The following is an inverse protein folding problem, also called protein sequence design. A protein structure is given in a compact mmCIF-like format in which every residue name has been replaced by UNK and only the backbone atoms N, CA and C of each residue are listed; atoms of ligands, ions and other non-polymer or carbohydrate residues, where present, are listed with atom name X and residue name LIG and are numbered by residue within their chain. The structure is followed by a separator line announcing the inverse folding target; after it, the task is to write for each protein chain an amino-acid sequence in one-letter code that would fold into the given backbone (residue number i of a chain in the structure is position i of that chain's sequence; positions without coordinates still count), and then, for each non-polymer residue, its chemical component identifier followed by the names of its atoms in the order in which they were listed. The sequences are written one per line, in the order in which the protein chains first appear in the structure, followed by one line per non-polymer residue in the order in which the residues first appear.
data_IF_547823352013
#
_entry.id   IF_547823352013
#
_cell.length_a   1.000
_cell.length_b   1.000
_cell.length_c   1.000
_cell.angle_alpha   90.00
_cell.angle_beta   90.00
_cell.angle_gamma   90.00
#
_symmetry.space_group_name_H-M   'P 1'
#
loop_
_entity.id
_entity.type
_entity.pdbx_description
1 polymer ?
#
# COMPACT_ATOMS: atom_id res chain seq x y z
N UNK A 1 12.53 17.74 29.56
CA UNK A 1 11.33 16.49 29.34
C UNK A 1 10.79 15.68 27.78
N UNK A 2 11.51 15.91 26.97
CA UNK A 2 11.64 15.37 25.17
C UNK A 2 11.88 14.33 24.92
N UNK A 3 13.18 14.11 25.72
CA UNK A 3 13.74 12.55 25.20
C UNK A 3 13.41 11.04 25.59
N UNK A 4 12.21 10.72 26.67
CA UNK A 4 12.03 9.60 27.19
C UNK A 4 10.67 9.31 25.77
N UNK A 5 9.82 10.11 25.71
CA UNK A 5 8.61 9.91 24.45
C UNK A 5 8.87 9.60 23.03
N UNK A 6 9.91 10.33 22.30
CA UNK A 6 10.64 10.03 21.49
C UNK A 6 11.59 8.29 21.43
N UNK A 7 11.70 8.01 22.70
CA UNK A 7 12.48 6.08 22.58
C UNK A 7 11.44 5.65 22.76
N UNK A 8 10.22 5.57 23.38
CA UNK A 8 9.45 4.81 23.57
C UNK A 8 8.23 4.74 22.19
N UNK A 9 8.65 6.07 21.43
CA UNK A 9 8.24 5.55 20.22
C UNK A 9 8.84 5.21 19.11
N UNK A 10 9.93 4.98 19.15
CA UNK A 10 11.12 4.14 18.34
C UNK A 10 11.19 2.65 18.30
N UNK A 11 10.80 2.22 20.08
CA UNK A 11 10.69 1.20 20.73
C UNK A 11 9.51 0.46 19.81
N UNK A 12 8.80 0.75 20.32
CA UNK A 12 7.05 0.53 19.65
C UNK A 12 7.12 0.04 18.10
N UNK A 13 7.58 1.38 17.64
CA UNK A 13 7.88 0.57 15.98
C UNK A 13 8.90 -0.55 15.56
N UNK A 14 10.35 -0.77 16.15
CA UNK A 14 11.04 -1.94 16.34
C UNK A 14 10.37 -3.08 16.58
N UNK A 15 9.59 -3.08 17.18
CA UNK A 15 8.97 -4.34 17.65
C UNK A 15 6.97 -4.73 16.93
N UNK A 16 6.42 -3.17 16.05
CA UNK A 16 6.23 -3.60 14.95
C UNK A 16 6.59 -4.51 13.70
N UNK A 17 7.76 -3.85 13.22
CA UNK A 17 8.96 -4.50 12.08
C UNK A 17 8.75 -5.86 12.26
N UNK A 18 9.39 -6.16 13.75
CA UNK A 18 9.60 -7.29 14.35
C UNK A 18 9.07 -8.40 13.93
N UNK A 19 7.22 -8.20 14.33
CA UNK A 19 6.36 -8.63 14.36
C UNK A 19 5.87 -8.93 12.94
N UNK A 20 5.96 -7.78 12.28
CA UNK A 20 5.82 -7.81 10.42
C UNK A 20 7.04 -8.49 9.88
N UNK A 21 7.93 -8.40 10.21
CA UNK A 21 9.06 -9.33 9.47
C UNK A 21 9.21 -10.92 9.91
N UNK A 22 8.33 -11.27 10.78
CA UNK A 22 8.40 -12.66 11.64
C UNK A 22 6.84 -13.08 10.96
N UNK A 23 5.65 -11.81 10.66
CA UNK A 23 3.96 -12.40 10.12
C UNK A 23 4.22 -12.71 8.67
N UNK A 24 5.05 -12.08 8.18
CA UNK A 24 5.28 -12.44 6.56
C UNK A 24 6.55 -13.09 6.13
N UNK A 25 7.13 -13.74 6.82
CA UNK A 25 8.31 -14.43 6.46
C UNK A 25 9.60 -13.58 6.19
N UNK A 26 9.66 -12.01 6.13
CA UNK A 26 10.79 -11.79 5.26
C UNK A 26 11.99 -11.72 6.05
N UNK A 27 12.80 -12.43 4.89
CA UNK A 27 14.25 -12.81 5.13
C UNK A 27 15.18 -11.43 5.69
N UNK A 28 16.18 -11.78 6.65
CA UNK A 28 17.09 -10.67 7.52
C UNK A 28 17.49 -9.76 6.66
N UNK A 29 17.80 -10.23 5.35
CA UNK A 29 18.41 -9.10 4.39
C UNK A 29 17.78 -8.11 3.89
N UNK A 30 16.28 -8.76 3.41
CA UNK A 30 15.13 -7.61 2.84
C UNK A 30 14.98 -6.62 3.94
N UNK A 31 14.24 -7.62 5.33
CA UNK A 31 14.24 -6.72 6.32
C UNK A 31 15.39 -5.40 6.68
N UNK A 32 16.20 -5.56 6.44
CA UNK A 32 17.33 -4.65 6.37
C UNK A 32 17.66 -3.54 5.09
N UNK A 33 16.95 -3.69 4.49
CA UNK A 33 16.67 -2.94 2.91
C UNK A 33 15.28 -2.81 2.96
N UNK A 34 14.60 -2.75 3.44
CA UNK A 34 13.06 -2.14 4.28
C UNK A 34 13.58 -1.26 5.16
N UNK A 35 14.20 -0.97 6.21
CA UNK A 35 14.83 -0.31 6.69
C UNK A 35 15.05 1.43 5.64
N UNK A 36 15.65 0.82 4.74
CA UNK A 36 16.12 2.04 3.64
C UNK A 36 15.26 2.86 3.38
N UNK A 37 13.51 2.69 4.02
CA UNK A 37 12.72 3.24 3.11
C UNK A 37 12.09 4.01 4.10
N UNK A 38 13.02 4.27 5.36
CA UNK A 38 12.93 5.33 6.44
C UNK A 38 12.97 7.07 5.61
N UNK A 39 12.37 7.78 5.80
CA UNK A 39 12.37 9.10 5.43
C UNK A 39 11.90 9.19 3.76
N UNK A 40 11.65 8.14 3.55
CA UNK A 40 10.83 8.24 1.97
C UNK A 40 9.12 8.46 1.67
N UNK A 41 8.56 9.68 0.98
CA UNK A 41 7.28 9.82 1.33
C UNK A 41 6.87 7.93 -0.11
N UNK A 42 6.06 7.78 0.70
CA UNK A 42 5.34 6.37 -0.22
C UNK A 42 3.89 6.49 -0.66
N UNK A 43 4.04 6.24 -1.51
CA UNK A 43 2.34 6.56 -2.09
C UNK A 43 2.67 5.18 -3.00
N UNK A 44 0.75 4.47 -3.22
CA UNK A 44 0.80 3.43 -3.75
C UNK A 44 -0.40 3.98 -4.69
N UNK A 45 -0.17 3.24 -6.07
CA UNK A 45 -1.38 3.24 -7.21
C UNK A 45 -2.12 2.43 -7.83
N UNK A 46 -3.10 2.09 -7.35
CA UNK A 46 -3.81 0.77 -7.35
C UNK A 46 -4.61 0.78 -8.40
N UNK A 47 -4.61 -0.10 -9.17
CA UNK A 47 -5.25 -0.92 -10.32
C UNK A 47 -6.88 -1.34 -10.02
N UNK A 48 -7.73 0.03 -10.16
CA UNK A 48 -9.37 -0.14 -9.91
C UNK A 48 -9.76 -0.31 -11.20
N UNK A 49 -9.31 -0.49 -12.22
CA UNK A 49 -10.05 -1.42 -13.94
C UNK A 49 -11.34 -2.43 -14.12
N UNK A 50 -11.54 -2.39 -15.36
CA UNK A 50 -12.47 -3.43 -15.20
C UNK A 50 -11.79 -4.89 -15.61
N UNK A 51 -10.70 -4.97 -15.48
CA UNK A 51 -9.74 -6.53 -15.91
C UNK A 51 -9.30 -6.88 -14.69
N UNK A 52 -9.38 -6.24 -13.67
CA UNK A 52 -9.06 -6.85 -12.12
C UNK A 52 -10.26 -7.82 -11.76
N UNK A 53 -11.33 -7.41 -12.34
CA UNK A 53 -13.03 -8.44 -12.03
C UNK A 53 -11.84 -10.34 -12.63
N UNK A 54 -11.25 -10.03 -13.27
CA UNK A 54 -10.50 -11.51 -13.54
C UNK A 54 -10.41 -12.33 -12.93
N UNK A 55 -11.22 -13.71 -12.96
CA UNK A 55 -10.60 -14.74 -11.97
C UNK A 55 -9.29 -15.20 -11.77
N UNK A 56 -8.37 -15.38 -10.62
CA UNK A 56 -7.10 -15.62 -10.73
C UNK A 56 -7.08 -17.04 -10.14
N UNK A 57 -8.06 -17.75 -9.61
CA UNK A 57 -8.43 -19.36 -9.48
C UNK A 57 -9.48 -19.84 -9.02
N UNK A 58 -9.96 -20.82 -8.60
CA UNK A 58 -11.08 -21.42 -8.01
C UNK A 58 -11.33 -21.16 -6.86
N UNK A 59 -12.66 -21.26 -7.05
CA UNK A 59 -13.52 -20.96 -5.36
C UNK A 59 -12.59 -22.29 -4.61
N UNK A 60 -12.90 -21.81 -3.38
CA UNK A 60 -12.55 -22.56 -2.22
C UNK A 60 -13.17 -23.28 -1.94
N UNK A 61 -14.57 -23.71 -2.09
CA UNK A 61 -15.75 -24.49 -1.60
C UNK A 61 -16.66 -24.38 -2.90
N UNK A 62 -17.69 -25.47 -2.95
CA UNK A 62 -18.58 -25.23 -3.97
C UNK A 62 -19.58 -24.44 -3.85
N UNK A 63 -19.82 -23.19 -2.83
CA UNK A 63 -20.42 -21.73 -2.65
C UNK A 63 -20.15 -20.77 -2.95
N UNK A 64 -18.01 -20.70 -3.08
CA UNK A 64 -17.57 -19.67 -2.78
C UNK A 64 -17.47 -19.22 -4.15
N UNK A 65 -17.08 -17.67 -4.62
CA UNK A 65 -16.61 -17.10 -5.38
C UNK A 65 -15.28 -17.35 -6.14
N UNK A 66 -14.89 -17.62 -7.38
CA UNK A 66 -13.43 -17.66 -7.53
C UNK A 66 -12.84 -16.03 -7.38
N UNK A 67 -12.14 -16.49 -6.55
CA UNK A 67 -10.85 -14.83 -6.70
C UNK A 67 -10.55 -14.54 -7.62
N UNK A 68 -11.16 -13.21 -7.45
CA UNK A 68 -10.80 -12.08 -8.21
C UNK A 68 -9.22 -11.64 -8.43
N UNK A 69 -8.73 -10.95 -9.47
CA UNK A 69 -7.08 -10.05 -9.02
C UNK A 69 -7.56 -9.14 -8.06
N UNK A 70 -8.26 -8.42 -8.37
CA UNK A 70 -8.84 -7.74 -7.28
C UNK A 70 -8.93 -8.28 -5.48
N UNK A 71 -9.46 -9.12 -5.45
CA UNK A 71 -9.06 -9.97 -4.04
C UNK A 71 -7.61 -10.02 -3.72
N UNK A 72 -6.39 -10.54 -4.50
CA UNK A 72 -5.49 -10.84 -4.51
C UNK A 72 -4.37 -9.75 -4.56
N UNK A 73 -4.73 -8.12 -5.01
CA UNK A 73 -4.02 -6.90 -5.22
C UNK A 73 -4.65 -6.23 -3.82
N UNK A 74 -6.66 -6.51 -2.75
CA UNK A 74 -6.52 -5.96 -1.90
C UNK A 74 -5.60 -6.67 -0.60
N UNK A 75 -5.23 -8.07 -0.76
CA UNK A 75 -4.74 -8.36 -0.02
C UNK A 75 -2.85 -8.22 -0.15
N UNK A 76 -2.84 -7.73 -1.48
CA UNK A 76 -1.19 -7.37 -1.32
C UNK A 76 -1.45 -5.93 -0.61
N UNK A 77 -2.07 -5.10 -0.88
CA UNK A 77 -1.80 -3.57 -0.56
C UNK A 77 -2.23 -3.63 0.80
N UNK A 78 -2.65 -4.68 1.32
CA UNK A 78 -3.25 -4.70 3.34
C UNK A 78 -1.74 -5.08 3.47
N UNK A 79 -1.23 -6.32 2.94
CA UNK A 79 0.62 -6.07 3.32
C UNK A 79 1.27 -5.19 3.38
N UNK A 80 1.14 -4.67 1.99
CA UNK A 80 2.79 -3.32 2.16
C UNK A 80 1.92 -2.14 3.18
N UNK A 81 0.78 -2.19 2.91
CA UNK A 81 0.51 -0.67 3.96
C UNK A 81 1.00 -1.12 5.23
N UNK A 82 0.32 -2.03 6.21
CA UNK A 82 1.19 -2.54 6.94
C UNK A 82 2.44 -2.16 7.72
N UNK A 83 3.25 -2.54 6.64
CA UNK A 83 4.66 -2.36 6.61
C UNK A 83 5.34 -1.18 6.44
N UNK A 84 4.62 -0.46 5.26
CA UNK A 84 5.12 0.91 4.79
C UNK A 84 4.84 1.80 5.94
N UNK A 85 3.53 1.25 6.70
CA UNK A 85 3.48 2.50 7.74
C UNK A 85 4.50 2.51 9.37
N UNK A 86 5.00 1.22 9.15
CA UNK A 86 6.39 1.36 10.35
C UNK A 86 7.23 2.70 9.67
N UNK A 87 7.30 3.06 8.84
CA UNK A 87 8.69 3.90 7.89
C UNK A 87 7.99 5.21 7.54
N UNK A 88 6.77 5.32 7.72
CA UNK A 88 5.77 6.61 7.16
C UNK A 88 5.13 6.78 8.34
N UNK A 89 5.18 7.34 9.40
CA UNK A 89 4.24 7.74 10.86
C UNK A 89 3.24 8.47 10.46
N UNK A 90 3.15 9.12 9.40
CA UNK A 90 2.00 9.70 8.84
C UNK A 90 0.87 9.00 7.92
N UNK A 91 1.88 8.05 7.43
CA UNK A 91 0.75 7.40 6.74
C UNK A 91 1.06 7.26 5.37
N UNK A 92 0.15 6.25 4.47
CA UNK A 92 0.77 6.87 3.08
C UNK A 92 -0.84 6.81 2.15
N UNK A 93 -0.39 7.62 0.90
CA UNK A 93 -1.31 7.95 0.22
C UNK A 93 -1.83 6.84 -0.72
N UNK A 94 -2.89 6.75 -1.36
CA UNK A 94 -3.26 5.30 -2.03
C UNK A 94 -4.19 5.97 -2.91
N UNK A 95 -3.87 6.08 -4.22
CA UNK A 95 -4.82 6.42 -5.61
C UNK A 95 -4.96 5.53 -6.39
N UNK A 96 -6.00 5.67 -6.65
CA UNK A 96 -6.73 4.74 -7.37
C UNK A 96 -6.68 5.06 -8.94
N UNK A 97 -7.00 4.12 -9.63
CA UNK A 97 -7.14 4.86 -11.25
C UNK A 97 -8.24 5.28 -11.21
N UNK A 98 -9.64 4.86 -11.20
CA UNK A 98 -10.82 5.16 -11.67
C UNK A 98 -11.67 5.91 -10.05
N UNK A 99 -11.32 6.07 -8.95
CA UNK A 99 -11.83 6.32 -8.01
C UNK A 99 -10.70 7.21 -7.02
N UNK A 100 -11.41 8.25 -6.18
CA UNK A 100 -11.37 9.21 -5.12
C UNK A 100 -10.16 7.82 -4.16
N UNK A 101 -8.39 9.10 -4.06
CA UNK A 101 -7.38 8.43 -3.38
C UNK A 101 -8.19 8.47 -1.89
N UNK A 102 -7.09 7.32 -1.00
CA UNK A 102 -7.18 7.64 0.37
C UNK A 102 -6.33 7.91 0.40
N UNK A 103 -5.75 9.02 1.66
CA UNK A 103 -4.85 10.00 2.11
C UNK A 103 -4.13 9.36 3.80
N UNK A 104 -3.38 9.42 3.85
CA UNK A 104 -2.68 8.73 5.37
C UNK A 104 -3.22 7.54 5.74
N UNK A 105 -2.87 6.53 4.79
CA UNK A 105 -3.32 5.16 5.67
C UNK A 105 -2.45 4.54 6.35
N UNK A 106 -2.65 4.49 7.62
CA UNK A 106 -2.26 4.14 8.92
C UNK A 106 -2.48 2.52 9.27
N UNK A 107 -3.10 1.76 8.81
CA UNK A 107 -3.38 0.34 9.07
C UNK A 107 -4.37 -0.32 7.53
N UNK A 108 -4.28 -1.67 7.20
CA UNK A 108 -5.20 -2.48 5.99
C UNK A 108 -6.40 -2.26 6.40
N UNK A 109 -7.16 -1.90 7.67
CA UNK A 109 -8.50 -1.60 7.97
C UNK A 109 -9.07 -0.86 7.28
N UNK A 110 -8.36 0.56 7.06
CA UNK A 110 -8.88 1.48 6.36
C UNK A 110 -9.31 1.65 4.62
N UNK A 111 -8.38 0.36 4.50
CA UNK A 111 -8.62 -0.28 2.64
C UNK A 111 -10.09 -0.73 2.69
N UNK A 112 -10.75 -1.37 3.67
CA UNK A 112 -12.19 -2.10 3.68
C UNK A 112 -12.92 -1.69 2.66
N UNK A 113 -13.46 -0.23 3.41
CA UNK A 113 -14.39 0.72 1.95
C UNK A 113 -13.83 1.07 1.23
N UNK A 114 -13.07 0.73 0.89
CA UNK A 114 -12.56 1.37 -1.13
C UNK A 114 -12.65 -0.37 -1.48
N UNK A 115 -11.98 -1.09 -1.26
CA UNK A 115 -12.23 -2.70 -1.69
C UNK A 115 -13.52 -3.25 -1.87
N UNK A 116 -14.87 -2.71 -0.99
CA UNK A 116 -15.61 -3.18 -0.98
C UNK A 116 -16.86 -2.77 -2.12
N UNK A 117 -16.25 -1.92 -3.12
CA UNK A 117 -16.58 -1.27 -3.98
C UNK A 117 -15.95 -2.26 -5.43
N UNK A 118 -16.59 -2.50 -5.88
CA UNK A 118 -15.91 -3.95 -6.92
C UNK A 118 -14.59 -2.63 -7.80
N UNK A 119 -14.11 -3.29 -8.95
CA UNK A 119 -13.16 -2.20 -9.83
C UNK A 119 -13.78 -2.39 -11.20
N UNK A 120 -13.71 -0.99 -11.81
CA UNK A 120 -14.34 -0.41 -12.76
C UNK A 120 -13.61 0.13 -13.60
N UNK A 121 -13.73 0.40 -14.91
CA UNK A 121 -12.98 1.62 -15.62
C UNK A 121 -11.90 1.43 -16.55
N UNK A 122 -11.20 2.22 -16.66
CA UNK A 122 -10.26 2.28 -17.93
C UNK A 122 -8.95 2.09 -17.33
N UNK A 123 -7.71 1.70 -17.84
CA UNK A 123 -6.60 2.18 -16.73
C UNK A 123 -5.58 3.17 -17.16
N UNK A 124 -6.04 4.54 -16.92
CA UNK A 124 -5.07 5.68 -16.92
C UNK A 124 -4.12 5.83 -15.95
N UNK A 125 -3.08 4.97 -16.17
CA UNK A 125 -1.98 5.17 -15.24
C UNK A 125 -1.22 6.55 -15.12
N UNK A 126 -0.97 6.81 -16.51
CA UNK A 126 -0.02 8.25 -16.81
C UNK A 126 -0.98 9.18 -16.59
N UNK A 127 -2.03 9.26 -16.72
CA UNK A 127 -3.07 10.22 -15.83
C UNK A 127 -2.81 10.66 -14.06
N UNK A 128 -2.77 9.04 -13.42
CA UNK A 128 -2.67 9.40 -12.16
C UNK A 128 -1.36 9.38 -11.84
N UNK A 129 -0.29 8.70 -12.61
CA UNK A 129 1.08 9.35 -12.02
C UNK A 129 1.18 10.58 -12.15
N UNK A 130 0.82 11.22 -13.28
CA UNK A 130 1.24 13.09 -13.39
C UNK A 130 0.44 13.38 -11.97
N UNK A 131 -0.90 13.00 -11.77
CA UNK A 131 -1.41 13.82 -10.52
C UNK A 131 -0.64 13.70 -9.50
N UNK A 132 -0.10 11.59 -8.90
CA UNK A 132 0.68 11.80 -7.77
C UNK A 132 2.04 13.01 -7.85
N UNK A 133 2.67 13.26 -8.99
CA UNK A 133 3.91 14.18 -8.64
C UNK A 133 3.59 15.54 -8.99
N UNK A 134 2.09 16.23 -9.02
CA UNK A 134 1.79 17.31 -9.24
C UNK A 134 1.39 17.42 -7.96
N UNK A 135 0.94 16.71 -6.69
CA UNK A 135 -0.04 16.59 -5.52
C UNK A 135 1.30 16.79 -4.66
N UNK A 136 2.55 16.03 -4.64
CA UNK A 136 3.69 16.02 -3.80
C UNK A 136 4.23 16.30 -3.91
N UNK A 137 4.45 17.45 -5.35
CA UNK A 137 5.67 18.43 -5.25
C UNK A 137 6.50 19.13 -4.48
N UNK A 138 5.86 19.10 -3.11
CA UNK A 138 6.42 20.16 -2.20
C UNK A 138 6.95 19.09 -0.99
N UNK A 139 6.49 17.39 -1.19
CA UNK A 139 7.15 16.64 -0.48
C UNK A 139 7.98 16.23 -1.33
N UNK A 140 8.24 16.19 -1.91
CA UNK A 140 9.47 15.61 -3.10
C UNK A 140 10.36 16.84 -3.06
N UNK A 141 10.35 17.96 -2.15
CA UNK A 141 11.56 18.67 -2.29
C UNK A 141 11.90 18.10 -0.82
N UNK A 142 11.75 18.07 0.09
CA UNK A 142 12.00 17.46 1.18
C UNK A 142 12.57 15.78 1.55
N UNK A 143 11.79 15.18 0.66
CA UNK A 143 12.16 13.63 1.00
C UNK A 143 11.86 13.32 -0.57
N UNK A 144 12.75 11.98 -0.46
CA UNK A 144 12.60 10.99 -2.03
C UNK A 144 11.31 10.61 -1.60
N UNK A 145 10.14 10.34 -2.72
CA UNK A 145 9.09 9.89 -3.63
C UNK A 145 9.29 8.26 -3.59
N UNK A 146 8.61 7.46 -3.18
CA UNK A 146 8.26 6.19 -4.13
C UNK A 146 7.20 5.74 -4.18
N UNK A 147 7.09 5.69 -5.29
CA UNK A 147 5.74 5.37 -6.14
C UNK A 147 5.28 3.91 -6.09
N UNK A 148 4.29 3.09 -5.67
CA UNK A 148 4.46 1.57 -5.74
C UNK A 148 3.00 1.92 -6.99
N UNK A 149 3.22 0.90 -8.27
CA UNK A 149 2.10 0.36 -8.88
C UNK A 149 1.59 -0.40 -8.93
N UNK A 150 0.37 -1.32 -8.57
CA UNK A 150 -0.05 -2.25 -8.76
C UNK A 150 -1.14 -2.61 -9.56
N UNK A 151 -0.89 -3.37 -10.78
CA UNK A 151 -1.33 -3.80 -12.08
C UNK A 151 -1.59 -4.92 -12.39
N UNK A 152 -2.21 -5.57 -13.39
CA UNK A 152 -2.39 -6.52 -13.78
C UNK A 152 -1.62 -7.18 -14.75
N UNK A 153 -0.98 -6.08 -15.27
CA UNK A 153 0.29 -6.38 -16.04
C UNK A 153 -0.31 -5.62 -18.17
N UNK A 154 -1.27 -5.33 -18.24
CA UNK A 154 -1.93 -5.19 -19.38
C UNK A 154 -1.28 -3.43 -19.51
N UNK A 155 -0.82 -2.45 -20.00
CA UNK A 155 -1.43 -1.19 -19.69
C UNK A 155 -2.22 -0.51 -21.13
#
# INVERSE_FOLDING_TARGET
MGSNSLQETNDDRMGKFQYLVGRYEINREFATRLRGLEGYEIVFIVDDSGSMNSPVGNASGPYDRNPTRWDELRQTVSIVVDIATVFDPNGIDIFFLNRQPLRNVKNAEQLAPAFAVPPAGPTPIARVFRQVLQEKQLEIQERKLLVLIATDGVP
#
